data_IF_335318428640
#
_entry.id   IF_335318428640
#
_cell.length_a   1.000
_cell.length_b   1.000
_cell.length_c   1.000
_cell.angle_alpha   90.00
_cell.angle_beta   90.00
_cell.angle_gamma   90.00
#
_symmetry.space_group_name_H-M   'P 1'
#
loop_
_entity.id
_entity.type
_entity.pdbx_description
1 polymer ?
#
# COMPACT_ATOMS: atom_id res chain seq x y z
N UNK A 1 5.00 -48.56 17.04
CA UNK A 1 6.05 -47.90 16.24
C UNK A 1 5.66 -47.64 14.74
N UNK A 2 5.11 -48.44 14.43
CA UNK A 2 4.51 -47.70 12.91
C UNK A 2 3.46 -46.46 12.81
N UNK A 3 2.90 -46.53 13.92
CA UNK A 3 1.71 -45.48 14.01
C UNK A 3 2.00 -44.25 14.47
N UNK A 4 3.62 -44.24 15.24
CA UNK A 4 4.10 -42.47 15.19
C UNK A 4 4.97 -42.10 14.26
N UNK A 5 5.70 -42.34 12.99
CA UNK A 5 6.03 -42.22 11.89
C UNK A 5 4.78 -41.71 11.08
N UNK A 6 3.54 -42.38 11.07
CA UNK A 6 2.58 -41.86 10.67
C UNK A 6 2.08 -40.16 10.78
N UNK A 7 2.50 -40.42 12.18
CA UNK A 7 1.74 -38.88 12.92
C UNK A 7 3.07 -37.79 12.59
N UNK A 8 4.42 -38.06 12.51
CA UNK A 8 4.97 -37.18 12.47
C UNK A 8 4.75 -36.70 10.65
N UNK A 9 4.35 -37.90 9.96
CA UNK A 9 4.52 -36.75 8.45
C UNK A 9 3.12 -36.01 8.03
N UNK A 10 2.37 -35.56 9.07
CA UNK A 10 0.97 -35.05 8.75
C UNK A 10 1.55 -33.28 9.50
N UNK A 11 2.59 -33.18 10.06
CA UNK A 11 3.13 -32.03 10.74
C UNK A 11 3.78 -31.44 10.10
N UNK A 12 4.12 -31.80 8.90
CA UNK A 12 5.43 -31.20 8.04
C UNK A 12 4.60 -30.46 6.94
N UNK A 13 3.58 -30.21 6.94
CA UNK A 13 2.85 -29.87 5.55
C UNK A 13 1.94 -28.34 6.05
N UNK A 14 1.99 -27.70 7.01
CA UNK A 14 1.25 -26.79 7.74
C UNK A 14 2.00 -25.04 7.24
N UNK A 15 3.16 -25.54 7.22
CA UNK A 15 3.96 -24.29 6.81
C UNK A 15 3.82 -24.04 5.23
N UNK A 16 3.40 -22.94 4.90
CA UNK A 16 3.78 -22.13 3.63
C UNK A 16 2.33 -21.25 3.30
N UNK A 17 1.82 -20.39 3.53
CA UNK A 17 1.75 -18.95 2.82
C UNK A 17 1.70 -17.95 3.75
N UNK A 18 2.81 -17.02 4.44
CA UNK A 18 1.95 -15.34 4.51
C UNK A 18 1.92 -15.19 3.44
N UNK A 19 0.90 -14.43 2.80
CA UNK A 19 1.47 -13.88 1.57
C UNK A 19 0.91 -12.78 1.99
N UNK A 20 2.71 -12.06 1.17
CA UNK A 20 2.38 -10.82 1.90
C UNK A 20 1.67 -9.76 1.10
N UNK A 21 0.14 -9.07 1.76
CA UNK A 21 -0.64 -8.46 1.67
C UNK A 21 -0.53 -7.07 1.24
N UNK A 22 0.65 -6.68 -0.31
CA UNK A 22 0.29 -5.25 -1.06
C UNK A 22 -0.70 -5.33 -1.50
N UNK A 23 -1.99 -5.46 -1.04
CA UNK A 23 -3.20 -5.08 -1.69
C UNK A 23 -2.88 -4.70 -2.70
N UNK A 24 -3.70 -4.99 -3.84
CA UNK A 24 -3.59 -4.56 -5.40
C UNK A 24 -4.08 -2.87 -5.51
N UNK A 25 -4.39 -2.08 -4.44
CA UNK A 25 -4.75 -1.00 -4.41
C UNK A 25 -3.38 -0.08 -4.45
N UNK A 26 -2.29 -0.23 -3.74
CA UNK A 26 -1.21 0.45 -4.11
C UNK A 26 -0.70 0.23 -5.36
N UNK A 27 -0.81 -0.22 -6.77
CA UNK A 27 -0.67 -0.50 -7.60
C UNK A 27 -1.04 0.47 -8.71
N UNK A 28 -2.65 0.28 -8.63
CA UNK A 28 -3.25 1.24 -9.50
C UNK A 28 -3.71 2.31 -9.22
N UNK A 29 -2.86 2.97 -7.40
CA UNK A 29 -2.90 4.08 -7.23
C UNK A 29 -1.56 4.74 -7.79
N UNK A 30 -0.33 4.58 -7.91
CA UNK A 30 1.14 4.62 -8.81
C UNK A 30 0.68 4.89 -10.55
N UNK A 31 -0.44 3.74 -10.69
CA UNK A 31 -0.64 3.66 -12.00
C UNK A 31 -1.36 5.48 -12.52
N UNK A 32 -2.40 6.13 -11.82
CA UNK A 32 -2.98 7.08 -11.69
C UNK A 32 -2.36 8.23 -12.04
N UNK A 33 -1.17 8.10 -10.53
CA UNK A 33 -0.63 9.27 -10.42
C UNK A 33 0.27 9.78 -11.27
N UNK A 34 0.88 8.51 -11.97
CA UNK A 34 1.87 8.00 -13.04
C UNK A 34 0.97 9.06 -14.45
N UNK A 35 0.05 8.10 -14.69
CA UNK A 35 -1.13 8.88 -16.01
C UNK A 35 -1.37 10.43 -15.57
N UNK A 36 -2.30 11.12 -14.69
CA UNK A 36 -2.39 12.54 -14.15
C UNK A 36 -0.59 12.97 -14.14
N UNK A 37 0.60 12.61 -13.94
CA UNK A 37 1.42 13.35 -13.96
C UNK A 37 1.76 13.29 -15.74
N UNK A 38 1.49 12.18 -16.84
CA UNK A 38 1.99 11.80 -17.83
C UNK A 38 1.08 12.95 -18.88
N UNK A 39 -0.35 13.08 -18.27
CA UNK A 39 -1.77 14.15 -19.41
C UNK A 39 -1.47 15.50 -18.72
N UNK A 40 -0.49 16.02 -17.67
CA UNK A 40 -0.35 17.15 -17.49
C UNK A 40 -1.36 17.81 -16.35
N UNK A 41 -1.77 17.33 -15.99
CA UNK A 41 -3.58 16.92 -14.81
C UNK A 41 -2.47 17.02 -13.45
N UNK A 42 -1.44 16.94 -12.85
CA UNK A 42 -0.33 16.73 -11.64
C UNK A 42 0.43 17.32 -12.35
N UNK A 43 0.94 18.74 -11.46
CA UNK A 43 2.15 19.23 -11.43
C UNK A 43 3.46 18.82 -11.22
N UNK A 44 4.65 19.03 -11.06
CA UNK A 44 6.03 18.53 -10.28
C UNK A 44 5.36 18.74 -9.33
N UNK A 45 4.96 19.70 -8.33
CA UNK A 45 5.30 19.70 -7.05
C UNK A 45 4.00 18.75 -6.03
N UNK A 46 2.96 19.31 -7.40
CA UNK A 46 1.95 17.83 -6.50
C UNK A 46 2.40 16.50 -6.67
N UNK A 47 3.01 15.80 -8.05
CA UNK A 47 3.29 14.56 -7.99
C UNK A 47 4.83 14.40 -6.81
N UNK A 48 4.89 15.37 -6.26
CA UNK A 48 6.38 15.41 -5.16
C UNK A 48 5.32 15.77 -3.95
N UNK A 49 4.68 16.03 -4.01
CA UNK A 49 3.39 15.69 -2.54
C UNK A 49 3.25 14.41 -2.74
N UNK A 50 2.24 13.93 -3.79
CA UNK A 50 1.82 12.26 -3.83
C UNK A 50 3.38 11.24 -3.08
N UNK A 51 4.85 11.36 -4.30
CA UNK A 51 4.85 10.58 -3.89
C UNK A 51 5.75 10.97 -2.24
N UNK A 52 5.69 11.61 -1.57
CA UNK A 52 5.97 12.00 0.00
C UNK A 52 5.19 11.12 0.80
N UNK A 53 3.65 11.37 0.41
CA UNK A 53 2.77 10.63 1.33
C UNK A 53 2.65 9.16 0.68
N UNK A 54 2.88 8.69 -0.51
CA UNK A 54 3.62 7.22 -0.51
C UNK A 54 4.36 6.60 0.51
N UNK A 55 5.72 7.24 0.41
CA UNK A 55 6.42 6.93 1.47
C UNK A 55 6.24 6.82 2.75
N UNK A 56 5.58 7.94 3.47
CA UNK A 56 4.95 8.02 4.76
C UNK A 56 3.91 6.49 5.16
N UNK A 57 3.01 6.25 4.17
CA UNK A 57 2.14 5.19 3.81
C UNK A 57 3.32 4.23 3.70
N UNK A 58 3.68 3.71 3.30
CA UNK A 58 4.84 2.82 2.91
C UNK A 58 5.72 2.58 4.48
N UNK A 59 6.20 3.57 5.09
CA UNK A 59 6.77 3.39 6.52
C UNK A 59 5.63 3.20 7.56
N UNK A 60 4.60 3.71 7.70
CA UNK A 60 3.27 2.98 8.32
C UNK A 60 3.00 1.76 8.28
N UNK A 61 2.68 1.51 7.07
CA UNK A 61 2.62 -0.23 6.70
C UNK A 61 3.95 -1.10 7.63
N UNK A 62 5.12 -0.84 7.04
CA UNK A 62 6.05 -1.44 7.19
C UNK A 62 6.27 -1.39 9.31
N UNK A 63 6.14 -0.65 9.49
CA UNK A 63 6.10 -0.54 11.30
C UNK A 63 4.61 -1.13 11.68
N UNK A 64 3.62 -1.10 11.06
CA UNK A 64 2.48 -1.60 11.51
C UNK A 64 2.86 -3.58 11.55
N UNK A 65 3.50 -4.08 10.26
CA UNK A 65 3.88 -5.00 10.60
C UNK A 65 5.08 -5.39 10.99
N UNK A 66 5.90 -4.87 11.46
CA UNK A 66 7.11 -4.93 12.61
C UNK A 66 6.69 -6.42 13.24
N UNK A 67 5.82 -6.16 14.02
CA UNK A 67 5.28 -7.04 14.99
C UNK A 67 4.71 -7.81 14.68
N UNK A 68 4.43 -8.53 13.28
CA UNK A 68 3.54 -9.34 12.85
C UNK A 68 2.27 -9.67 12.99
N UNK A 69 1.97 -8.77 13.81
CA UNK A 69 0.28 -8.00 13.65
C UNK A 69 -0.46 -6.78 13.60
N UNK A 70 -1.51 -6.60 12.62
CA UNK A 70 -1.99 -5.42 12.70
C UNK A 70 -2.99 -5.31 13.25
N UNK A 71 -3.08 -4.59 14.24
CA UNK A 71 -4.08 -4.00 15.15
C UNK A 71 -4.68 -3.24 14.66
N UNK A 72 -6.02 -3.08 14.93
CA UNK A 72 -7.27 -2.22 14.24
C UNK A 72 -7.33 -1.35 14.76
N UNK A 73 -6.29 -0.04 15.56
CA UNK A 73 -6.12 0.88 15.02
C UNK A 73 -4.73 1.29 14.51
N UNK A 74 -3.87 0.31 13.71
CA UNK A 74 -2.88 0.60 13.39
C UNK A 74 -3.63 0.68 11.24
N UNK A 75 -5.03 -0.07 11.73
CA UNK A 75 -5.79 -0.33 10.13
C UNK A 75 -6.34 0.95 10.00
N UNK A 76 -7.27 1.29 10.94
CA UNK A 76 -7.70 2.62 10.97
C UNK A 76 -6.71 3.77 10.35
N UNK A 77 -5.52 3.58 11.25
CA UNK A 77 -4.10 4.53 10.61
C UNK A 77 -3.85 4.92 9.37
N UNK A 78 -3.64 3.41 8.80
CA UNK A 78 -3.54 3.49 7.34
C UNK A 78 -4.25 3.58 6.17
N UNK A 79 -5.92 3.24 6.92
CA UNK A 79 -7.25 3.75 6.14
C UNK A 79 -7.04 4.70 6.00
N UNK A 80 -6.96 5.95 7.02
CA UNK A 80 -7.19 7.37 6.86
C UNK A 80 -6.17 7.68 5.88
N UNK A 81 -4.83 7.59 6.02
CA UNK A 81 -3.61 8.06 5.00
C UNK A 81 -4.20 7.31 3.71
N UNK A 82 -4.40 6.47 3.06
CA UNK A 82 -5.23 6.21 1.66
C UNK A 82 -6.29 6.79 1.67
N UNK A 83 -7.08 7.61 2.46
CA UNK A 83 -8.26 8.23 1.97
C UNK A 83 -7.73 9.57 1.84
N UNK A 84 -6.43 10.06 2.77
CA UNK A 84 -6.20 11.67 2.51
C UNK A 84 -5.48 11.30 1.40
N UNK A 85 -4.47 10.46 0.49
CA UNK A 85 -3.85 10.62 -0.52
C UNK A 85 -4.93 10.40 -1.57
N UNK A 86 -6.14 9.53 -1.38
CA UNK A 86 -7.13 9.86 -2.45
C UNK A 86 -7.29 11.28 -2.60
N UNK A 87 -7.93 11.67 -1.62
CA UNK A 87 -8.38 13.45 -1.47
C UNK A 87 -7.48 14.15 -2.63
N UNK A 88 -6.42 14.36 -2.01
CA UNK A 88 -5.28 14.96 -2.41
C UNK A 88 -5.02 14.45 -4.17
N UNK A 89 -4.98 13.15 -4.59
CA UNK A 89 -5.12 13.26 -5.74
C UNK A 89 -5.86 13.94 -6.29
N UNK A 90 -7.48 13.64 -6.00
CA UNK A 90 -8.63 14.12 -6.63
C UNK A 90 -8.75 15.76 -7.07
N UNK A 91 -8.26 15.96 -5.55
CA UNK A 91 -7.67 17.92 -5.73
C UNK A 91 -7.03 18.49 -6.57
N UNK A 92 -5.61 17.53 -6.69
CA UNK A 92 -4.48 17.81 -7.82
C UNK A 92 -4.85 17.74 -8.89
N UNK A 93 -5.93 16.81 -9.82
CA UNK A 93 -6.16 16.68 -10.54
C UNK A 93 -7.09 17.23 -11.61
N UNK A 94 -8.19 18.30 -10.49
CA UNK A 94 -9.10 18.80 -10.70
C UNK A 94 -8.68 20.54 -10.46
N UNK A 95 -7.68 21.10 -9.68
CA UNK A 95 -7.66 22.57 -8.95
C UNK A 95 -7.16 23.34 -10.26
N UNK A 96 -7.08 22.61 -11.24
CA UNK A 96 -7.23 23.62 -12.74
C UNK A 96 -5.45 23.78 -12.91
N UNK A 97 -4.47 23.52 -12.07
CA UNK A 97 -2.85 23.94 -12.47
C UNK A 97 -2.79 22.97 -13.49
N UNK A 98 -2.15 23.28 -14.14
CA UNK A 98 -1.43 22.13 -15.07
C UNK A 98 0.04 22.68 -15.31
N UNK A 99 0.91 21.23 -15.92
CA UNK A 99 2.27 21.03 -15.82
C UNK A 99 2.64 21.80 -17.68
N UNK A 100 2.76 23.12 -17.80
CA UNK A 100 3.76 23.46 -19.22
C UNK A 100 4.87 22.17 -19.35
N UNK A 101 4.51 21.25 -20.13
CA UNK A 101 5.21 20.38 -20.87
C UNK A 101 6.52 21.00 -22.06
#
# INVERSE_FOLDING_TARGET
MKKILILSLIVAFTSISVSAQRGPGDRIRKQRIHQGFRSGEITRLEHLHLRKDAVRLNMVQRNARRDGIVTPAERVRIHRLKADTRRDMFRFRHNGRQRVI
#
